data_IF_938723383978
#
_entry.id   IF_938723383978
#
_cell.length_a   1.000
_cell.length_b   1.000
_cell.length_c   1.000
_cell.angle_alpha   90.00
_cell.angle_beta   90.00
_cell.angle_gamma   90.00
#
_symmetry.space_group_name_H-M   'P 1'
#
loop_
_entity.id
_entity.type
_entity.pdbx_description
1 polymer ?
#
# COMPACT_ATOMS: atom_id res chain seq x y z
N UNK A 1 6.55 14.84 -49.53
CA UNK A 1 6.95 13.43 -49.03
C UNK A 1 5.18 12.54 -48.94
N UNK A 2 4.81 11.41 -49.45
CA UNK A 2 3.99 11.01 -49.45
C UNK A 2 3.92 9.74 -48.61
N UNK A 3 2.77 9.77 -47.23
CA UNK A 3 2.69 8.99 -46.17
C UNK A 3 1.91 7.72 -47.27
N UNK A 4 2.80 7.10 -46.87
CA UNK A 4 2.70 5.35 -47.43
C UNK A 4 1.31 4.48 -46.16
N UNK A 5 0.20 3.78 -46.57
CA UNK A 5 -0.27 3.18 -45.60
C UNK A 5 0.38 2.02 -45.09
N UNK A 6 0.40 1.80 -43.53
CA UNK A 6 1.45 0.64 -42.93
C UNK A 6 0.89 -0.68 -43.82
N UNK A 7 1.08 -1.68 -43.80
CA UNK A 7 0.29 -2.58 -44.46
C UNK A 7 -0.89 -2.95 -43.82
N UNK A 8 -1.72 -3.30 -45.39
CA UNK A 8 -3.22 -3.42 -44.81
C UNK A 8 -3.75 -4.86 -44.41
N UNK A 9 -2.77 -5.87 -43.86
CA UNK A 9 -3.15 -6.95 -42.83
C UNK A 9 -3.19 -6.47 -41.48
N UNK A 10 -2.78 -5.66 -40.94
CA UNK A 10 -2.21 -5.74 -39.79
C UNK A 10 -2.27 -4.17 -39.36
N UNK A 11 -3.56 -3.11 -40.34
CA UNK A 11 -3.53 -1.86 -39.67
C UNK A 11 -4.80 -2.18 -38.88
N UNK A 12 -4.65 -0.75 -38.28
CA UNK A 12 -6.48 -0.15 -37.39
C UNK A 12 -7.34 -0.23 -38.14
N UNK A 13 -7.51 -1.12 -39.06
CA UNK A 13 -9.07 -0.59 -40.30
C UNK A 13 -10.22 -0.85 -39.14
N UNK A 14 -10.89 0.78 -39.39
CA UNK A 14 -12.06 0.38 -38.36
C UNK A 14 -11.78 0.85 -36.56
N UNK A 15 -10.71 0.93 -36.50
CA UNK A 15 -10.39 1.37 -35.36
C UNK A 15 -9.73 3.37 -35.35
N UNK A 16 -9.67 3.73 -33.75
CA UNK A 16 -9.07 4.86 -33.77
C UNK A 16 -8.22 5.02 -32.78
N UNK A 17 -7.17 5.70 -33.47
CA UNK A 17 -6.00 6.06 -32.80
C UNK A 17 -5.55 7.16 -31.90
N UNK A 18 -5.68 7.03 -30.56
CA UNK A 18 -5.84 8.05 -29.26
C UNK A 18 -4.44 8.49 -29.43
N UNK A 19 -3.16 7.74 -28.84
CA UNK A 19 -2.11 8.05 -28.93
C UNK A 19 -0.66 7.70 -29.09
N UNK A 20 0.18 7.69 -29.06
CA UNK A 20 1.11 7.44 -29.57
C UNK A 20 2.61 8.00 -29.03
N UNK A 21 3.60 6.79 -28.78
CA UNK A 21 4.62 7.05 -27.86
C UNK A 21 5.90 6.57 -28.69
N UNK A 22 6.69 7.54 -28.42
CA UNK A 22 8.05 6.85 -29.35
C UNK A 22 9.38 5.91 -28.89
N UNK A 23 9.12 4.84 -29.19
CA UNK A 23 9.98 4.08 -28.38
C UNK A 23 11.77 3.85 -28.57
N UNK A 24 12.30 2.70 -28.46
CA UNK A 24 13.90 2.59 -28.75
C UNK A 24 14.15 1.61 -30.00
N UNK A 25 15.05 1.55 -30.49
CA UNK A 25 15.04 0.97 -32.07
C UNK A 25 14.30 1.06 -32.91
N UNK A 26 13.64 2.29 -33.39
CA UNK A 26 13.43 2.74 -34.51
C UNK A 26 11.70 2.28 -34.60
N UNK A 27 11.44 2.09 -33.41
CA UNK A 27 9.73 2.20 -33.16
C UNK A 27 8.98 3.05 -32.25
N UNK A 28 7.77 2.48 -32.92
CA UNK A 28 6.53 3.72 -32.26
C UNK A 28 5.37 2.17 -31.98
N UNK A 29 5.04 3.09 -30.43
CA UNK A 29 4.08 2.71 -29.41
C UNK A 29 2.50 2.82 -30.10
N UNK A 30 1.71 2.36 -30.78
CA UNK A 30 0.44 3.07 -31.14
C UNK A 30 -0.44 2.79 -30.04
N UNK A 31 -1.57 3.23 -29.25
CA UNK A 31 -2.72 3.19 -28.53
C UNK A 31 -4.05 4.00 -28.83
N UNK A 32 -4.87 2.45 -28.84
CA UNK A 32 -6.00 2.85 -30.02
C UNK A 32 -7.36 2.52 -28.91
N UNK A 33 -8.31 2.77 -29.29
CA UNK A 33 -9.91 2.96 -28.45
C UNK A 33 -10.64 1.03 -28.56
N UNK A 34 -9.82 0.58 -29.62
CA UNK A 34 -10.54 -1.02 -29.44
C UNK A 34 -9.40 -2.06 -29.87
N UNK A 35 -8.36 -1.65 -30.63
CA UNK A 35 -7.22 -2.76 -30.67
C UNK A 35 -5.99 -2.41 -29.99
N UNK A 36 -6.34 -1.80 -28.60
CA UNK A 36 -5.45 -1.78 -27.23
C UNK A 36 -4.11 -1.19 -28.23
N UNK A 37 -2.88 -1.46 -27.50
CA UNK A 37 -1.30 -1.16 -27.98
C UNK A 37 -0.91 -2.23 -28.99
N UNK A 38 -0.26 -1.39 -29.61
CA UNK A 38 0.80 -2.03 -31.04
C UNK A 38 2.44 -1.15 -31.00
N UNK A 39 2.85 -2.15 -31.49
CA UNK A 39 4.28 -2.11 -31.90
C UNK A 39 4.70 -1.56 -33.19
N UNK A 40 4.70 -0.87 -33.61
CA UNK A 40 5.05 -0.31 -35.27
C UNK A 40 6.73 0.02 -35.17
N UNK A 41 7.12 -1.17 -36.09
CA UNK A 41 8.60 -0.80 -36.34
C UNK A 41 8.63 -0.11 -37.52
N UNK A 42 8.83 1.05 -37.44
CA UNK A 42 9.66 1.88 -38.34
C UNK A 42 10.56 1.75 -40.03
N UNK A 43 11.29 0.52 -39.57
CA UNK A 43 12.13 0.10 -40.47
C UNK A 43 11.64 -0.95 -41.74
N UNK A 44 10.79 -1.27 -40.69
CA UNK A 44 10.16 -2.83 -41.40
C UNK A 44 8.56 -2.77 -41.84
N UNK A 45 8.15 -1.44 -41.58
CA UNK A 45 6.36 -0.89 -41.50
C UNK A 45 5.39 -2.28 -40.93
N UNK A 46 6.13 -3.29 -40.19
CA UNK A 46 5.49 -4.62 -39.44
C UNK A 46 4.72 -3.36 -38.08
N UNK A 47 3.54 -3.90 -37.59
CA UNK A 47 3.03 -3.75 -36.70
C UNK A 47 2.88 -5.14 -35.92
N UNK A 48 2.88 -5.20 -34.36
CA UNK A 48 2.98 -6.47 -33.42
C UNK A 48 2.23 -6.26 -32.57
N UNK A 49 1.58 -6.67 -32.10
CA UNK A 49 0.21 -6.59 -30.73
C UNK A 49 0.85 -6.91 -29.65
N UNK A 50 1.15 -5.53 -29.02
CA UNK A 50 1.61 -5.79 -27.47
C UNK A 50 0.63 -6.27 -26.48
N UNK A 51 -0.51 -6.05 -26.38
CA UNK A 51 -1.68 -5.52 -25.31
C UNK A 51 -3.30 -4.80 -25.58
N UNK A 52 -4.03 -5.93 -26.63
CA UNK A 52 -5.07 -5.84 -27.30
C UNK A 52 -6.39 -6.25 -25.99
N UNK A 53 -6.23 -6.89 -25.52
CA UNK A 53 -7.09 -7.57 -24.28
C UNK A 53 -6.67 -8.07 -22.94
N UNK A 54 -7.10 -7.38 -21.85
CA UNK A 54 -6.33 -7.79 -20.62
C UNK A 54 -6.50 -9.20 -20.04
N UNK A 55 -6.18 -10.08 -18.90
CA UNK A 55 -6.55 -11.23 -18.42
C UNK A 55 -8.07 -11.77 -17.90
N UNK A 56 -9.24 -10.66 -18.10
CA UNK A 56 -9.92 -10.90 -18.13
C UNK A 56 -10.64 -11.14 -19.38
N UNK A 57 -10.15 -10.89 -20.73
CA UNK A 57 -10.73 -10.59 -21.71
C UNK A 57 -11.15 -9.66 -22.47
N UNK A 58 -11.39 -8.80 -21.98
CA UNK A 58 -11.53 -7.37 -21.88
C UNK A 58 -11.02 -6.75 -22.62
N UNK A 59 -11.31 -5.85 -23.80
CA UNK A 59 -10.84 -4.90 -25.06
C UNK A 59 -9.79 -3.79 -24.60
N UNK A 60 -8.78 -3.77 -24.36
CA UNK A 60 -7.66 -2.78 -23.34
C UNK A 60 -8.04 -1.13 -24.34
N UNK A 61 -8.86 -0.27 -23.83
CA UNK A 61 -9.19 0.98 -24.38
C UNK A 61 -7.97 1.84 -24.19
N UNK A 62 -6.63 2.34 -24.54
CA UNK A 62 -5.93 2.89 -24.42
C UNK A 62 -6.01 4.19 -24.50
N UNK A 63 -5.81 5.10 -23.85
CA UNK A 63 -5.90 6.31 -23.44
C UNK A 63 -4.28 7.42 -23.53
N UNK A 64 -3.14 7.17 -23.23
CA UNK A 64 -2.44 7.33 -23.12
C UNK A 64 -0.84 6.16 -22.95
N UNK A 65 0.27 6.86 -23.32
CA UNK A 65 1.59 5.61 -23.47
C UNK A 65 2.34 6.67 -22.91
N UNK A 66 3.34 5.90 -22.05
CA UNK A 66 4.50 6.53 -21.79
C UNK A 66 5.69 5.46 -21.47
N UNK A 67 6.67 5.90 -22.27
CA UNK A 67 7.60 5.06 -22.50
C UNK A 67 8.71 5.81 -21.06
N UNK A 68 8.57 4.69 -20.16
CA UNK A 68 9.15 4.74 -18.78
C UNK A 68 10.74 4.84 -18.72
N UNK A 69 11.17 3.88 -19.17
CA UNK A 69 12.81 2.76 -19.63
C UNK A 69 12.62 2.28 -21.08
N UNK A 70 13.67 1.77 -21.71
CA UNK A 70 14.05 1.14 -22.80
C UNK A 70 13.53 -0.53 -22.23
N UNK A 71 13.37 -0.66 -21.13
CA UNK A 71 11.80 -2.04 -21.03
C UNK A 71 10.42 -1.41 -20.10
N UNK A 72 10.05 -0.60 -20.21
CA UNK A 72 9.11 -0.56 -19.21
C UNK A 72 8.41 0.53 -20.15
N UNK A 73 6.80 0.17 -20.53
CA UNK A 73 5.85 0.92 -21.16
C UNK A 73 4.69 1.15 -20.13
N UNK A 74 4.56 2.30 -20.09
CA UNK A 74 2.96 2.83 -19.14
C UNK A 74 1.88 3.10 -20.33
N UNK A 75 1.04 2.10 -19.74
CA UNK A 75 -0.25 2.54 -20.86
C UNK A 75 -1.45 2.89 -19.93
N UNK A 76 -1.99 4.23 -19.82
CA UNK A 76 -3.33 4.29 -19.41
C UNK A 76 -4.21 3.94 -20.23
N UNK A 77 -5.25 3.45 -19.33
CA UNK A 77 -6.42 3.30 -20.02
C UNK A 77 -7.85 3.65 -19.30
N UNK A 78 -8.97 2.82 -20.25
CA UNK A 78 -10.06 3.12 -19.35
C UNK A 78 -10.50 2.13 -18.03
N UNK A 79 -9.51 0.81 -18.35
CA UNK A 79 -9.96 -0.22 -17.02
C UNK A 79 -8.98 0.08 -15.85
N UNK A 80 -7.79 1.04 -16.19
CA UNK A 80 -6.55 1.19 -14.94
C UNK A 80 -5.20 1.33 -15.79
N UNK A 81 -4.32 1.36 -15.21
CA UNK A 81 -3.28 1.44 -15.50
C UNK A 81 -2.01 0.17 -15.96
N UNK A 82 -1.58 0.03 -16.90
CA UNK A 82 -0.72 -1.42 -17.45
C UNK A 82 0.56 -0.92 -17.25
N UNK A 83 1.47 -1.40 -16.40
CA UNK A 83 3.15 -1.32 -16.21
C UNK A 83 2.98 -2.55 -17.08
N UNK A 84 3.91 -2.51 -18.69
CA UNK A 84 4.33 -3.71 -19.77
C UNK A 84 5.71 -3.58 -19.61
N UNK A 85 6.45 -4.53 -19.47
CA UNK A 85 7.83 -5.07 -19.58
C UNK A 85 8.04 -5.77 -21.15
N UNK A 86 8.48 -4.73 -21.56
CA UNK A 86 8.70 -4.95 -23.53
C UNK A 86 9.65 -6.22 -23.78
N UNK A 87 10.72 -6.22 -22.60
CA UNK A 87 11.28 -7.16 -22.77
C UNK A 87 10.61 -9.39 -22.68
N UNK A 88 9.85 -9.04 -21.66
CA UNK A 88 9.45 -10.37 -21.02
C UNK A 88 7.50 -10.51 -21.97
N UNK A 89 7.36 -9.32 -22.06
CA UNK A 89 5.60 -9.65 -22.62
C UNK A 89 4.92 -9.49 -21.40
N UNK A 90 5.15 -9.52 -20.00
CA UNK A 90 4.47 -9.49 -19.13
C UNK A 90 4.01 -8.25 -18.71
N UNK A 91 2.76 -7.83 -17.82
CA UNK A 91 2.38 -6.83 -17.56
C UNK A 91 1.80 -6.85 -15.81
N UNK A 92 1.93 -5.41 -15.10
CA UNK A 92 1.26 -5.20 -13.80
C UNK A 92 0.11 -4.27 -14.33
N UNK A 93 -1.23 -5.34 -13.46
CA UNK A 93 -2.51 -4.42 -13.89
C UNK A 93 -2.60 -3.38 -12.44
N UNK A 94 -2.95 -2.32 -12.59
CA UNK A 94 -3.08 -1.18 -11.27
C UNK A 94 -4.39 -0.83 -11.35
N UNK A 95 -5.21 -1.09 -10.42
CA UNK A 95 -6.47 -0.54 -10.44
C UNK A 95 -7.15 0.24 -9.23
N UNK A 96 -7.96 0.96 -9.35
CA UNK A 96 -8.71 1.21 -8.04
C UNK A 96 -9.20 0.64 -7.00
N UNK A 97 -9.32 0.53 -5.75
CA UNK A 97 -9.52 -0.19 -4.88
C UNK A 97 -9.83 0.55 -3.40
N UNK A 98 -11.41 0.43 -3.48
CA UNK A 98 -11.85 0.75 -1.88
C UNK A 98 -11.28 0.84 -0.19
N UNK A 99 -10.50 -0.77 -0.97
CA UNK A 99 -9.96 -1.06 0.31
C UNK A 99 -8.69 -0.76 0.62
N UNK A 100 -8.19 -0.46 -0.52
CA UNK A 100 -6.73 0.02 -0.08
C UNK A 100 -6.19 1.71 -0.77
N UNK A 101 -6.26 2.66 0.05
CA UNK A 101 -5.69 3.59 0.04
C UNK A 101 -4.45 4.24 -0.83
N UNK A 102 -4.15 3.08 -1.49
CA UNK A 102 -2.77 3.24 -2.05
C UNK A 102 -2.79 2.77 -3.23
N UNK A 103 -3.93 2.21 -3.54
CA UNK A 103 -4.64 2.04 -4.98
C UNK A 103 -4.84 3.16 -5.80
N UNK A 104 -4.65 3.29 -7.08
CA UNK A 104 -5.25 4.22 -7.88
C UNK A 104 -6.74 4.92 -7.48
N UNK A 105 -6.58 6.17 -7.36
CA UNK A 105 -7.83 6.91 -7.10
C UNK A 105 -8.88 7.00 -8.06
N UNK A 106 -8.97 6.68 -9.38
CA UNK A 106 -9.66 5.86 -10.22
C UNK A 106 -9.07 5.09 -11.58
N UNK A 107 -10.00 4.23 -12.33
CA UNK A 107 -9.34 3.30 -13.15
C UNK A 107 -9.28 4.27 -14.74
N UNK A 108 -10.13 4.90 -14.94
CA UNK A 108 -9.95 5.85 -16.12
C UNK A 108 -8.61 6.73 -16.27
N UNK A 109 -7.41 6.36 -17.11
CA UNK A 109 -6.33 6.63 -16.61
C UNK A 109 -6.44 7.91 -17.91
N UNK A 110 -6.25 9.01 -17.92
CA UNK A 110 -5.94 10.10 -19.46
C UNK A 110 -4.63 10.40 -19.45
N UNK A 111 -3.65 10.60 -18.56
CA UNK A 111 -2.91 11.25 -18.97
C UNK A 111 -1.57 10.70 -17.88
N UNK A 112 -0.49 10.29 -18.45
CA UNK A 112 0.97 9.99 -17.92
C UNK A 112 2.58 10.98 -18.12
N UNK A 113 3.06 11.36 -17.04
CA UNK A 113 3.98 12.45 -17.09
C UNK A 113 5.01 12.04 -16.46
N UNK A 114 6.39 11.42 -16.84
CA UNK A 114 7.36 11.66 -16.64
C UNK A 114 7.99 12.57 -15.89
N UNK A 115 8.71 13.05 -14.54
CA UNK A 115 9.22 13.67 -13.96
C UNK A 115 11.03 14.11 -14.15
N UNK A 116 11.88 15.31 -13.96
CA UNK A 116 13.08 14.75 -13.79
C UNK A 116 13.97 13.83 -12.56
N UNK A 117 12.96 13.21 -11.87
CA UNK A 117 13.50 13.15 -10.83
C UNK A 117 13.58 11.19 -11.04
N UNK A 118 12.36 11.10 -12.50
CA UNK A 118 11.99 9.82 -12.58
C UNK A 118 10.50 9.42 -12.30
N UNK A 119 9.76 9.98 -11.29
CA UNK A 119 8.57 9.98 -10.79
C UNK A 119 7.99 9.83 -11.75
N UNK A 120 6.31 8.95 -11.90
CA UNK A 120 5.50 9.44 -12.81
C UNK A 120 4.03 9.24 -12.13
N UNK A 121 3.71 10.80 -12.98
CA UNK A 121 2.17 11.69 -12.92
C UNK A 121 1.53 10.90 -13.45
N UNK A 122 0.04 10.21 -12.45
CA UNK A 122 -0.56 9.49 -13.54
C UNK A 122 -2.12 11.00 -13.24
N UNK A 123 -2.72 11.06 -14.17
CA UNK A 123 -3.45 11.84 -14.57
C UNK A 123 -5.23 11.27 -14.53
N UNK A 124 -5.38 10.66 -13.71
CA UNK A 124 -7.42 9.92 -13.97
C UNK A 124 -8.34 11.10 -14.01
N UNK A 125 -9.65 11.01 -14.31
CA UNK A 125 -10.67 11.06 -14.82
C UNK A 125 -11.60 11.92 -14.09
N UNK A 126 -11.98 11.43 -12.93
CA UNK A 126 -12.50 11.49 -11.48
C UNK A 126 -11.80 11.57 -10.59
N UNK A 127 -10.69 10.88 -10.54
CA UNK A 127 -10.09 10.34 -9.27
C UNK A 127 -8.49 11.68 -8.89
N UNK A 128 -8.21 12.58 -9.97
CA UNK A 128 -7.54 13.30 -9.55
C UNK A 128 -5.87 12.89 -9.82
N UNK A 129 -4.75 12.93 -9.35
CA UNK A 129 -3.84 12.89 -9.28
C UNK A 129 -3.56 11.81 -8.68
N UNK A 130 -2.47 10.94 -9.20
CA UNK A 130 -1.78 10.03 -8.30
C UNK A 130 -0.18 10.12 -8.77
N UNK A 131 0.87 9.66 -8.21
CA UNK A 131 2.38 9.85 -8.05
C UNK A 131 2.84 8.31 -7.89
N UNK A 132 3.84 8.09 -9.04
CA UNK A 132 4.42 6.48 -8.47
C UNK A 132 5.90 7.10 -8.12
N UNK A 133 6.48 7.01 -7.38
CA UNK A 133 7.73 7.37 -7.01
C UNK A 133 8.78 6.53 -7.51
N UNK A 134 9.67 6.55 -8.36
CA UNK A 134 10.58 5.94 -8.53
C UNK A 134 11.15 4.85 -7.72
N UNK A 135 11.36 5.73 -6.31
CA UNK A 135 12.24 5.33 -5.39
C UNK A 135 11.10 4.69 -4.68
N UNK A 136 11.10 3.69 -4.57
CA UNK A 136 10.26 2.53 -3.11
C UNK A 136 11.21 2.75 -1.96
N UNK A 137 10.28 2.96 -0.91
CA UNK A 137 10.62 2.98 0.29
C UNK A 137 10.97 1.34 0.70
N UNK A 138 11.71 0.79 0.85
CA UNK A 138 11.24 -0.76 1.47
C UNK A 138 10.30 -0.93 2.63
N UNK A 139 9.65 -0.06 3.11
CA UNK A 139 8.73 -0.15 3.62
C UNK A 139 7.38 -1.08 3.79
N UNK A 140 7.11 -1.73 4.05
CA UNK A 140 5.88 -2.86 4.16
C UNK A 140 4.76 -1.86 5.05
N UNK A 141 3.70 -1.77 4.74
CA UNK A 141 3.07 -0.52 4.88
C UNK A 141 1.60 -1.52 5.53
N UNK A 142 1.31 -1.40 6.84
CA UNK A 142 0.19 -1.69 7.47
C UNK A 142 -0.81 -1.03 7.73
N UNK A 143 -2.02 -1.19 7.69
CA UNK A 143 -3.14 -0.27 7.73
C UNK A 143 -4.72 -0.90 7.61
N UNK A 144 -5.64 -0.26 8.52
CA UNK A 144 -6.52 -0.48 8.69
C UNK A 144 -7.55 -1.18 7.44
N UNK A 145 -8.03 -2.43 7.18
CA UNK A 145 -8.85 -2.99 5.45
C UNK A 145 -10.03 -3.34 6.29
N UNK A 146 -10.50 -3.00 6.86
CA UNK A 146 -12.03 -3.00 7.43
C UNK A 146 -12.30 -4.77 7.12
N UNK A 147 -10.86 -5.92 7.39
CA UNK A 147 -10.97 -7.21 6.99
C UNK A 147 -10.67 -7.68 8.08
N UNK A 148 -10.79 -8.85 8.58
CA UNK A 148 -10.39 -9.80 9.58
C UNK A 148 -8.98 -9.64 9.58
N UNK A 149 -7.90 -9.74 8.83
CA UNK A 149 -6.45 -9.48 9.20
C UNK A 149 -6.41 -8.27 8.57
N UNK A 150 -5.97 -6.69 8.53
CA UNK A 150 -5.65 -5.93 9.10
C UNK A 150 -5.87 -5.30 10.28
N UNK A 151 -4.69 -3.99 10.40
CA UNK A 151 -4.80 -3.60 12.11
C UNK A 151 -5.97 -2.77 12.25
N UNK A 152 -6.38 -2.70 13.37
CA UNK A 152 -7.37 -1.98 13.70
C UNK A 152 -7.40 -0.59 14.29
N UNK A 153 -7.38 0.46 14.08
CA UNK A 153 -7.04 1.60 14.87
C UNK A 153 -6.15 2.51 13.21
N UNK A 154 -6.32 3.51 13.97
CA UNK A 154 -5.23 4.32 12.61
C UNK A 154 -4.35 5.31 13.21
N UNK A 155 -4.14 5.23 14.44
CA UNK A 155 -3.42 6.27 15.82
C UNK A 155 -2.64 5.21 16.45
N UNK A 156 -1.35 4.66 15.78
CA UNK A 156 -0.83 4.13 16.70
C UNK A 156 -0.10 4.36 17.13
N UNK A 157 0.40 4.17 19.31
CA UNK A 157 0.86 4.99 19.97
C UNK A 157 2.30 3.75 20.51
N UNK A 158 1.98 2.51 20.36
CA UNK A 158 3.17 2.11 20.98
C UNK A 158 3.23 0.78 20.24
N UNK A 159 4.59 -0.37 20.64
CA UNK A 159 4.88 -1.18 20.00
C UNK A 159 5.73 -2.05 21.07
N UNK A 160 5.12 -3.51 21.24
CA UNK A 160 5.98 -4.24 21.96
C UNK A 160 5.94 -5.44 21.66
N UNK A 161 7.39 -6.54 21.33
CA UNK A 161 7.69 -7.30 20.54
C UNK A 161 7.64 -8.44 22.47
N UNK A 162 7.15 -9.80 21.80
CA UNK A 162 7.30 -10.95 23.12
C UNK A 162 8.25 -11.52 23.09
N UNK A 163 8.59 -12.63 23.38
CA UNK A 163 9.49 -13.46 23.78
C UNK A 163 9.63 -14.61 22.19
N UNK A 164 8.17 -14.91 21.89
CA UNK A 164 7.63 -15.60 20.66
C UNK A 164 8.03 -14.58 19.25
N UNK A 165 8.51 -13.35 19.11
CA UNK A 165 8.56 -12.72 18.25
C UNK A 165 7.29 -12.13 17.67
N UNK A 166 6.04 -12.52 17.88
CA UNK A 166 4.73 -11.44 18.09
C UNK A 166 5.29 -10.42 18.36
N UNK A 167 4.33 -9.25 17.24
CA UNK A 167 4.65 -7.54 17.36
C UNK A 167 2.77 -7.49 18.02
N UNK A 168 2.88 -6.44 19.53
CA UNK A 168 1.71 -6.16 19.90
C UNK A 168 1.72 -4.66 19.62
N UNK A 169 0.70 -4.15 19.80
CA UNK A 169 0.50 -2.98 18.62
C UNK A 169 -0.86 -1.98 19.40
N UNK A 170 -0.22 -1.17 20.44
CA UNK A 170 -1.12 -0.53 20.83
C UNK A 170 -1.99 0.92 19.89
N UNK A 171 -3.20 0.92 19.99
CA UNK A 171 -3.84 2.46 18.75
C UNK A 171 -4.85 3.04 20.10
N UNK A 172 -5.14 4.03 19.99
CA UNK A 172 -5.70 4.90 20.41
C UNK A 172 -7.34 4.30 20.19
N UNK A 173 -7.27 4.21 19.37
CA UNK A 173 -8.78 4.11 18.25
C UNK A 173 -9.03 2.84 18.02
N UNK A 174 -8.47 1.91 17.69
CA UNK A 174 -8.79 0.55 17.68
C UNK A 174 -7.78 -0.46 18.77
N UNK A 175 -7.73 -0.09 19.98
CA UNK A 175 -7.08 -0.65 21.29
C UNK A 175 -5.99 -1.69 21.09
N UNK A 176 -5.89 -3.06 21.58
CA UNK A 176 -5.00 -3.92 21.45
C UNK A 176 -4.64 -4.48 20.56
N UNK A 177 -3.70 -4.97 19.40
CA UNK A 177 -3.35 -5.88 17.92
C UNK A 177 -2.35 -6.25 18.52
N UNK A 178 -2.49 -7.61 17.79
CA UNK A 178 -1.53 -8.76 17.92
C UNK A 178 -0.94 -9.38 16.38
N UNK A 179 0.51 -8.89 16.01
CA UNK A 179 0.56 -9.16 14.82
C UNK A 179 2.04 -10.00 14.86
N UNK A 180 1.84 -11.00 13.84
CA UNK A 180 2.88 -12.29 13.66
C UNK A 180 3.96 -12.17 12.49
N UNK A 181 4.60 -11.75 12.56
CA UNK A 181 5.47 -10.96 11.21
C UNK A 181 5.88 -11.79 10.61
N UNK A 182 6.16 -13.13 10.90
CA UNK A 182 6.36 -14.20 10.09
C UNK A 182 5.39 -14.89 9.05
N UNK A 183 3.82 -14.71 9.67
CA UNK A 183 2.83 -14.99 8.65
C UNK A 183 2.07 -13.75 8.07
N UNK A 184 2.55 -12.50 8.74
CA UNK A 184 2.17 -11.44 8.53
C UNK A 184 0.39 -10.99 8.51
N UNK A 185 -0.14 -11.96 9.77
CA UNK A 185 -1.09 -11.53 10.30
C UNK A 185 -2.05 -11.23 11.21
N UNK A 186 -2.81 -10.44 11.25
CA UNK A 186 -2.99 -9.53 12.47
C UNK A 186 -4.17 -10.89 13.24
N UNK A 187 -3.99 -10.59 14.69
CA UNK A 187 -5.75 -10.89 15.70
C UNK A 187 -5.71 -9.66 16.28
N UNK A 188 -7.05 -9.58 17.27
CA UNK A 188 -7.55 -9.15 17.67
C UNK A 188 -7.59 -9.58 19.20
N UNK A 189 -7.43 -8.48 20.06
CA UNK A 189 -7.94 -9.04 21.57
C UNK A 189 -9.45 -9.13 21.77
N UNK A 190 -9.97 -10.10 22.55
CA UNK A 190 -11.27 -10.04 22.55
C UNK A 190 -11.43 -10.44 24.40
N UNK A 191 -12.34 -9.62 24.93
CA UNK A 191 -13.31 -8.82 24.38
C UNK A 191 -12.62 -7.08 23.60
N UNK A 192 -13.14 -6.69 22.36
CA UNK A 192 -12.40 -5.70 21.89
C UNK A 192 -12.22 -4.43 23.30
N UNK A 193 -13.44 -3.72 23.50
CA UNK A 193 -13.33 -2.98 24.43
C UNK A 193 -12.76 -3.24 25.86
N UNK A 194 -12.01 -4.16 26.38
CA UNK A 194 -11.14 -4.42 27.28
C UNK A 194 -9.70 -2.83 27.16
N UNK A 195 -9.06 -2.85 25.87
CA UNK A 195 -8.31 -2.24 25.68
C UNK A 195 -8.50 -0.87 24.73
N UNK A 196 -9.67 -0.19 25.30
CA UNK A 196 -9.53 1.49 24.55
C UNK A 196 -8.44 2.13 24.51
N UNK A 197 -8.01 2.74 23.69
CA UNK A 197 -6.81 3.95 24.04
C UNK A 197 -5.87 3.39 24.79
N UNK A 198 -5.00 2.50 23.73
CA UNK A 198 -3.66 1.73 24.32
C UNK A 198 -2.69 3.04 24.42
N UNK A 199 -1.81 3.49 25.28
CA UNK A 199 -0.97 4.79 25.84
C UNK A 199 0.58 4.06 25.63
N UNK A 200 0.75 2.79 26.20
CA UNK A 200 2.28 2.02 26.85
C UNK A 200 1.64 0.69 26.73
N UNK A 201 3.17 -0.04 26.41
CA UNK A 201 3.27 -1.25 26.30
C UNK A 201 4.26 -1.85 27.16
N UNK A 202 4.02 -2.63 27.79
CA UNK A 202 5.63 -3.45 28.52
C UNK A 202 5.69 -4.78 28.56
N UNK A 203 6.89 -5.26 28.16
CA UNK A 203 7.17 -6.90 28.76
C UNK A 203 7.49 -7.04 29.66
N UNK A 204 7.01 -8.09 31.03
CA UNK A 204 7.79 -8.45 32.04
C UNK A 204 7.25 -9.91 32.09
N UNK A 205 8.68 -10.62 31.94
CA UNK A 205 8.36 -12.23 31.59
C UNK A 205 7.88 -12.17 30.12
N UNK A 206 7.01 -13.43 30.59
CA UNK A 206 5.86 -13.44 29.85
C UNK A 206 4.37 -12.61 29.56
N UNK A 207 4.50 -11.95 30.58
CA UNK A 207 3.43 -10.79 30.80
C UNK A 207 3.59 -9.60 30.00
N UNK A 208 2.60 -8.93 29.08
CA UNK A 208 2.20 -7.94 28.93
C UNK A 208 1.79 -6.42 29.59
N UNK A 209 2.48 -5.73 30.04
CA UNK A 209 1.59 -4.50 30.82
C UNK A 209 0.98 -3.49 29.70
N UNK A 210 0.28 -3.52 29.70
CA UNK A 210 -1.07 -2.26 29.00
C UNK A 210 -1.16 -1.47 29.51
N UNK A 211 -0.39 -0.13 29.95
CA UNK A 211 -1.19 1.22 29.94
C UNK A 211 -2.26 1.62 28.93
N UNK A 212 -3.50 2.22 29.96
CA UNK A 212 -4.66 2.81 28.95
C UNK A 212 -4.91 4.48 29.43
N UNK A 213 -5.51 5.06 28.51
CA UNK A 213 -5.88 6.29 28.96
C UNK A 213 -6.89 6.42 30.00
N UNK A 214 -7.79 5.71 30.09
CA UNK A 214 -8.98 5.87 30.91
C UNK A 214 -9.32 4.59 31.96
N UNK A 215 -8.63 3.34 31.47
CA UNK A 215 -8.69 2.05 32.44
C UNK A 215 -7.78 1.45 33.28
N UNK A 216 -6.84 2.39 33.54
CA UNK A 216 -5.73 1.73 34.67
C UNK A 216 -4.64 1.01 33.66
N UNK A 217 -4.13 -0.22 34.46
CA UNK A 217 -3.05 -1.12 33.87
C UNK A 217 -3.89 -2.48 33.95
N UNK A 218 -3.66 -2.97 33.00
CA UNK A 218 -3.98 -4.69 32.67
C UNK A 218 -2.71 -5.06 32.40
N UNK A 219 -2.87 -6.57 32.93
CA UNK A 219 -1.94 -7.01 32.35
C UNK A 219 -2.47 -8.58 31.83
N UNK A 220 -1.48 -8.86 30.43
CA UNK A 220 -2.29 -10.12 30.34
C UNK A 220 -0.59 -10.97 30.01
N UNK A 221 -1.08 -12.38 29.73
CA UNK A 221 -0.59 -13.67 29.50
C UNK A 221 -0.51 -13.68 28.15
N UNK A 222 0.50 -13.51 27.54
CA UNK A 222 1.26 -13.47 26.02
C UNK A 222 0.65 -14.92 25.77
N UNK A 223 0.86 -15.94 26.50
CA UNK A 223 0.78 -17.26 25.70
C UNK A 223 -0.56 -17.82 25.38
N UNK A 224 -1.62 -17.35 26.64
CA UNK A 224 -2.99 -17.55 26.59
C UNK A 224 -3.96 -16.79 26.10
N UNK A 225 -3.09 -15.32 26.27
CA UNK A 225 -4.17 -13.99 25.40
C UNK A 225 -4.99 -13.69 27.13
N UNK A 226 -4.95 -14.25 28.28
CA UNK A 226 -5.76 -13.89 29.07
C UNK A 226 -5.40 -12.65 30.05
N UNK A 227 -6.64 -12.11 30.79
CA UNK A 227 -6.19 -10.81 31.34
C UNK A 227 -5.81 -11.61 32.70
N UNK A 228 -4.82 -11.29 33.21
CA UNK A 228 -4.28 -12.35 34.95
C UNK A 228 -4.32 -10.83 35.47
N UNK A 229 -4.09 -9.62 35.51
CA UNK A 229 -4.41 -8.44 36.56
C UNK A 229 -4.98 -7.36 35.69
N UNK A 230 -5.62 -6.65 37.01
CA UNK A 230 -6.12 -4.76 36.32
C UNK A 230 -5.88 -4.68 37.75
N UNK A 231 -5.38 -3.25 37.65
CA UNK A 231 -4.83 -2.08 38.38
C UNK A 231 -5.40 -0.85 38.11
N UNK A 232 -6.58 -0.36 39.17
CA UNK A 232 -7.14 1.10 38.64
C UNK A 232 -6.75 1.87 39.72
N UNK A 233 -7.01 2.97 39.80
CA UNK A 233 -7.26 3.69 40.51
C UNK A 233 -9.01 3.55 41.94
N UNK A 234 -8.21 3.18 42.87
CA UNK A 234 -9.01 3.23 43.93
C UNK A 234 -9.12 4.14 45.20
N UNK A 235 -10.01 4.40 46.23
CA UNK A 235 -9.32 4.55 47.09
C UNK A 235 -8.36 4.09 48.16
N UNK A 236 -7.49 3.04 48.17
CA UNK A 236 -6.45 2.27 48.72
C UNK A 236 -5.69 3.29 48.63
N UNK A 237 -4.71 3.35 49.84
CA UNK A 237 -3.47 4.04 49.33
C UNK A 237 -2.50 3.30 48.41
N UNK A 238 -2.87 2.19 48.06
CA UNK A 238 -2.09 1.65 47.66
C UNK A 238 -2.22 1.28 45.85
N UNK A 239 -3.38 1.50 45.68
CA UNK A 239 -4.08 1.62 43.99
C UNK A 239 -3.02 3.20 43.17
N UNK A 240 -3.18 2.70 41.72
CA UNK A 240 -3.12 3.81 40.78
C UNK A 240 -3.23 5.03 41.55
N UNK A 241 -2.76 6.37 41.50
CA UNK A 241 -2.57 7.84 41.25
C UNK A 241 -3.95 7.91 40.18
N UNK A 242 -3.72 7.66 39.16
CA UNK A 242 -4.61 7.66 38.42
C UNK A 242 -4.95 6.57 37.54
N UNK A 243 -6.37 6.65 36.74
CA UNK A 243 -6.33 5.62 35.39
C UNK A 243 -5.85 6.18 34.16
N UNK A 244 -5.24 6.70 33.97
CA UNK A 244 -4.77 7.53 32.54
C UNK A 244 -2.62 6.74 32.98
N UNK A 245 -2.90 5.81 31.95
CA UNK A 245 -1.17 5.48 32.08
C UNK A 245 -0.70 5.69 30.76
N UNK A 246 -0.31 6.64 30.76
CA UNK A 246 0.84 6.65 29.34
C UNK A 246 2.00 6.38 28.95
N UNK A 247 2.75 6.14 29.75
CA UNK A 247 4.12 5.51 29.82
C UNK A 247 3.82 3.41 30.47
N UNK A 248 5.21 3.12 30.26
CA UNK A 248 5.71 2.01 31.05
C UNK A 248 6.91 1.85 30.76
N UNK A 249 7.79 1.50 31.33
CA UNK A 249 9.10 1.12 31.39
C UNK A 249 9.47 -0.03 32.36
N UNK A 250 10.38 -0.60 31.89
CA UNK A 250 11.16 -2.64 32.77
C UNK A 250 12.49 -1.89 33.06
N UNK A 251 12.95 -1.04 32.80
CA UNK A 251 14.18 -0.65 32.84
C UNK A 251 14.19 0.70 32.96
N UNK A 252 14.43 1.55 34.63
CA UNK A 252 14.83 2.85 34.38
C UNK A 252 16.33 2.71 33.80
N UNK A 253 16.94 3.40 32.80
CA UNK A 253 18.06 3.87 32.03
C UNK A 253 18.76 4.84 33.70
N UNK A 254 19.38 4.39 34.22
CA UNK A 254 20.30 4.69 35.56
C UNK A 254 21.17 6.32 34.89
N UNK A 255 21.18 5.99 33.59
CA UNK A 255 22.38 7.16 33.18
C UNK A 255 21.78 8.49 32.40
N UNK A 256 20.48 8.33 32.40
CA UNK A 256 19.59 9.86 32.19
C UNK A 256 18.88 10.65 33.75
N UNK A 257 18.96 9.78 34.80
CA UNK A 257 18.47 10.99 35.89
C UNK A 257 19.39 11.69 36.72
N UNK A 258 21.02 11.12 36.00
CA UNK A 258 22.04 11.95 36.71
C UNK A 258 22.67 13.61 35.95
N UNK A 259 22.03 13.48 34.66
CA UNK A 259 21.66 15.29 33.94
C UNK A 259 21.43 16.44 34.45
N UNK A 260 20.24 16.11 34.83
CA UNK A 260 19.51 17.39 35.49
C UNK A 260 19.53 17.26 36.85
N UNK A 261 20.73 17.48 37.42
CA UNK A 261 20.57 18.44 38.98
C UNK A 261 21.88 19.48 38.30
#
# INVERSE_FOLDING_TARGET
>A
PYLSPVDKQETYANDVVICLAKGAYNCLYVGSLKGGVKELNLTSNKLHDLLSVDEGGESVFCRELLVASDNELWIGAESGLYIYNLRTGKYVHLRSSINDPYSLSDNAIYSLCKDREGGIWIGSYFGGINYYPRFYTNFEKYYPKGAANGLQGKRVREFCQDNQGILWIGTEDGGLNRFNPKTKTFSFFTPSNAFTNVHGLCMVGDNLWVGTFSKGVKVVDTRTGAIVKTYLKTESPHSLVDNSVSVSYTHLRAHETTLHL
#
